data_IF_449982105521
#
_entry.id   IF_449982105521
#
_cell.length_a   1.000
_cell.length_b   1.000
_cell.length_c   1.000
_cell.angle_alpha   90.00
_cell.angle_beta   90.00
_cell.angle_gamma   90.00
#
_symmetry.space_group_name_H-M   'P 1'
#
loop_
_entity.id
_entity.type
_entity.pdbx_description
1 polymer ?
#
# COMPACT_ATOMS: atom_id res chain seq x y z
N UNK A 1 -9.43 -9.38 -4.90
CA UNK A 1 -8.69 -8.20 -4.88
C UNK A 1 -6.98 -7.96 -4.96
N UNK A 2 -6.68 -8.64 -6.02
CA UNK A 2 -5.45 -9.45 -5.92
C UNK A 2 -4.13 -8.61 -6.43
N UNK A 3 -4.91 -7.21 -7.65
CA UNK A 3 -4.57 -6.17 -8.21
C UNK A 3 -4.32 -5.02 -7.87
N UNK A 4 -5.06 -4.96 -6.41
CA UNK A 4 -5.34 -3.72 -5.61
C UNK A 4 -3.96 -3.44 -4.80
N UNK A 5 -3.39 -2.08 -4.94
CA UNK A 5 -2.60 -1.47 -3.83
C UNK A 5 -2.86 -0.40 -3.12
N UNK A 6 -2.71 -0.13 -1.94
CA UNK A 6 -3.54 0.51 -1.04
C UNK A 6 -1.97 1.87 -0.82
N UNK A 7 -2.33 3.11 -1.47
CA UNK A 7 -0.84 3.72 -0.82
C UNK A 7 -1.41 5.07 0.31
N UNK A 8 -0.47 4.93 1.04
CA UNK A 8 -0.56 6.05 2.41
C UNK A 8 -0.08 7.07 2.05
N UNK A 9 -0.60 8.26 3.08
CA UNK A 9 0.30 9.85 2.79
C UNK A 9 0.41 10.45 1.86
N UNK A 10 -0.39 10.25 0.99
CA UNK A 10 -0.85 11.11 -0.53
C UNK A 10 -1.30 12.69 -0.18
N UNK A 11 -1.09 13.87 0.19
CA UNK A 11 -1.64 14.94 0.61
C UNK A 11 -2.95 14.89 -0.76
N UNK A 12 -3.94 15.31 0.26
CA UNK A 12 -5.51 15.81 -0.46
C UNK A 12 -5.19 16.94 -0.75
N UNK A 13 -4.98 17.44 -2.18
CA UNK A 13 -5.56 18.67 -2.74
C UNK A 13 -7.05 19.43 -1.83
N UNK A 14 -6.98 20.46 -1.20
CA UNK A 14 -8.11 21.25 -1.71
C UNK A 14 -9.34 21.80 -2.24
N UNK A 15 -8.61 21.87 -3.03
CA UNK A 15 -9.04 22.45 -4.44
C UNK A 15 -10.28 22.18 -4.95
N UNK A 16 -11.18 23.14 -5.43
CA UNK A 16 -12.79 22.18 -6.18
C UNK A 16 -12.22 21.60 -7.47
N UNK A 17 -11.13 21.44 -8.15
CA UNK A 17 -10.66 20.62 -8.98
C UNK A 17 -10.46 19.50 -8.62
N UNK A 18 -11.34 18.21 -9.84
CA UNK A 18 -11.04 17.14 -9.64
C UNK A 18 -9.50 16.73 -9.65
N UNK A 19 -9.25 15.76 -8.19
CA UNK A 19 -8.02 14.93 -7.73
C UNK A 19 -7.98 13.71 -8.60
N UNK A 20 -6.50 14.05 -9.28
CA UNK A 20 -5.79 13.22 -10.56
C UNK A 20 -5.13 12.09 -9.70
N UNK A 21 -5.94 11.18 -9.07
CA UNK A 21 -5.37 10.01 -7.98
C UNK A 21 -4.18 9.24 -8.86
N UNK A 22 -4.97 8.94 -9.98
CA UNK A 22 -3.65 8.00 -11.05
C UNK A 22 -2.62 8.67 -11.24
N UNK A 23 -2.63 10.02 -11.84
CA UNK A 23 -0.65 11.01 -11.47
C UNK A 23 -0.29 10.56 -10.15
N UNK A 24 -1.35 10.95 -9.19
CA UNK A 24 -0.34 10.94 -7.73
C UNK A 24 0.09 10.00 -7.42
N UNK A 25 -0.32 8.07 -8.30
CA UNK A 25 0.37 7.30 -7.22
C UNK A 25 1.00 7.57 -8.60
N UNK A 26 1.22 7.70 -9.60
CA UNK A 26 2.44 7.68 -10.96
C UNK A 26 3.48 8.18 -10.45
N UNK A 27 3.50 9.54 -10.43
CA UNK A 27 4.34 10.32 -9.53
C UNK A 27 5.37 9.67 -8.45
N UNK A 28 4.46 9.23 -7.14
CA UNK A 28 4.77 8.35 -6.17
C UNK A 28 5.79 7.10 -6.49
N UNK A 29 5.60 6.19 -7.49
CA UNK A 29 6.28 5.27 -7.87
C UNK A 29 7.19 5.98 -8.80
N UNK A 30 7.52 6.63 -9.52
CA UNK A 30 8.37 7.09 -10.16
C UNK A 30 9.48 7.79 -9.00
N UNK A 31 9.06 8.99 -8.04
CA UNK A 31 10.05 9.42 -7.39
C UNK A 31 10.77 8.89 -6.22
N UNK A 32 9.56 7.40 -5.96
CA UNK A 32 9.94 6.91 -4.50
C UNK A 32 10.53 5.60 -4.80
N UNK A 33 9.99 4.77 -5.58
CA UNK A 33 9.69 3.67 -5.66
C UNK A 33 11.30 3.74 -7.25
N UNK A 34 11.47 4.68 -7.77
CA UNK A 34 12.44 4.67 -9.05
C UNK A 34 11.99 3.69 -9.79
N UNK A 35 10.64 3.63 -9.80
CA UNK A 35 10.37 2.99 -10.99
C UNK A 35 9.32 3.42 -12.45
N UNK A 36 9.70 3.15 -13.51
CA UNK A 36 9.07 3.80 -14.43
C UNK A 36 7.76 3.75 -14.67
N UNK A 37 6.54 4.30 -14.71
CA UNK A 37 5.23 3.90 -15.01
C UNK A 37 4.99 4.03 -16.71
N UNK A 38 5.37 4.80 -17.35
CA UNK A 38 5.01 4.95 -18.64
C UNK A 38 3.91 4.06 -19.27
N UNK A 39 4.54 2.53 -18.89
CA UNK A 39 3.88 1.89 -19.24
C UNK A 39 2.69 0.77 -18.61
N UNK A 40 2.77 1.62 -17.35
CA UNK A 40 1.39 0.66 -16.10
C UNK A 40 0.17 1.99 -16.50
N UNK A 41 -0.78 0.54 -16.66
CA UNK A 41 -2.29 0.81 -17.14
C UNK A 41 -2.70 0.44 -15.76
N UNK A 42 -3.60 1.21 -14.66
CA UNK A 42 -4.72 1.51 -13.86
C UNK A 42 -6.10 0.80 -14.58
N UNK A 43 -6.66 0.35 -14.01
CA UNK A 43 -8.16 -0.20 -14.14
C UNK A 43 -9.02 0.91 -13.79
N UNK A 44 -8.60 1.16 -12.10
CA UNK A 44 -9.49 1.85 -11.44
C UNK A 44 -8.51 2.66 -9.96
N UNK A 45 -8.42 4.17 -10.39
CA UNK A 45 -7.52 4.94 -8.93
C UNK A 45 -8.36 6.27 -8.04
N UNK A 46 -8.85 5.23 -6.74
CA UNK A 46 -9.43 6.53 -6.27
C UNK A 46 -9.11 7.17 -4.34
N UNK A 47 -9.71 7.85 -4.03
CA UNK A 47 -9.50 7.93 -2.46
C UNK A 47 -10.29 6.53 -1.91
N UNK A 48 -10.02 6.12 -0.93
CA UNK A 48 -10.88 5.36 -0.02
C UNK A 48 -11.43 5.95 1.10
N UNK A 49 -12.25 5.90 1.53
CA UNK A 49 -12.83 6.67 2.86
C UNK A 49 -13.86 7.43 2.86
N UNK A 50 -14.51 8.16 4.05
CA UNK A 50 -14.86 9.71 3.94
C UNK A 50 -14.04 10.69 4.27
N UNK A 51 -14.37 11.49 3.34
CA UNK A 51 -13.40 12.76 3.62
C UNK A 51 -13.97 13.45 5.02
N UNK A 52 -12.58 13.44 5.83
CA UNK A 52 -12.42 13.90 7.23
C UNK A 52 -11.71 15.36 7.81
N UNK A 53 -12.46 15.95 8.84
CA UNK A 53 -11.59 17.21 8.65
C UNK A 53 -10.53 16.99 9.26
N UNK A 54 -9.36 16.18 9.56
CA UNK A 54 -8.54 15.75 9.50
C UNK A 54 -8.05 14.08 9.67
N UNK A 55 -7.32 14.05 8.44
CA UNK A 55 -6.30 12.98 8.26
C UNK A 55 -6.60 12.78 6.26
N UNK A 56 -5.53 12.04 5.89
CA UNK A 56 -5.14 11.97 4.20
C UNK A 56 -5.90 10.42 4.26
N UNK A 57 -6.49 10.26 3.29
CA UNK A 57 -7.46 9.45 2.78
C UNK A 57 -6.56 8.54 1.93
N UNK A 58 -6.03 6.90 2.18
CA UNK A 58 -5.76 6.65 1.19
C UNK A 58 -6.03 6.31 -0.42
N UNK A 59 -4.96 6.55 -1.22
CA UNK A 59 -5.49 5.77 -2.48
C UNK A 59 -5.70 4.21 -2.62
N UNK A 60 -6.49 3.61 -3.07
CA UNK A 60 -6.53 2.65 -4.15
C UNK A 60 -6.35 2.62 -5.56
N UNK A 61 -5.46 1.76 -5.76
CA UNK A 61 -4.84 1.53 -7.23
C UNK A 61 -4.93 0.35 -7.59
N UNK A 62 -6.34 -0.20 -8.65
CA UNK A 62 -6.27 -1.56 -8.99
C UNK A 62 -5.41 -1.31 -10.64
N UNK A 63 -4.03 -2.25 -10.66
CA UNK A 63 -3.48 -2.54 -11.55
C UNK A 63 -4.24 -3.17 -12.45
N UNK A 64 -3.92 -3.21 -14.23
CA UNK A 64 -4.62 -3.69 -15.09
C UNK A 64 -3.76 -5.14 -15.32
N UNK A 65 -2.55 -5.04 -15.15
CA UNK A 65 -1.26 -6.38 -15.05
C UNK A 65 -1.11 -6.33 -13.51
N UNK A 66 -1.07 -8.08 -12.79
CA UNK A 66 -0.42 -8.30 -11.59
C UNK A 66 0.56 -8.19 -11.69
N UNK A 67 1.32 -8.15 -12.48
CA UNK A 67 3.13 -8.10 -12.73
C UNK A 67 3.17 -6.82 -12.10
N UNK A 68 3.05 -5.32 -12.81
CA UNK A 68 2.93 -4.54 -12.36
C UNK A 68 2.84 -4.16 -10.86
N UNK A 69 1.69 -4.57 -10.45
CA UNK A 69 1.18 -4.08 -8.86
C UNK A 69 2.61 -5.18 -8.10
N UNK A 70 2.68 -6.53 -8.63
CA UNK A 70 4.09 -6.90 -8.15
C UNK A 70 5.50 -6.52 -7.83
N UNK A 71 5.64 -5.58 -9.28
CA UNK A 71 6.93 -5.19 -8.89
C UNK A 71 6.91 -3.95 -7.97
N UNK A 72 5.82 -3.18 -7.98
CA UNK A 72 5.57 -1.65 -7.27
C UNK A 72 5.47 -2.19 -5.65
N UNK A 73 4.83 -3.47 -5.40
CA UNK A 73 4.91 -4.04 -4.47
C UNK A 73 6.11 -4.55 -3.46
N UNK A 74 7.09 -5.42 -4.06
CA UNK A 74 8.07 -5.99 -4.06
C UNK A 74 9.45 -4.59 -3.70
N UNK A 75 8.96 -3.76 -4.47
CA UNK A 75 10.10 -2.37 -4.72
C UNK A 75 10.10 -1.76 -3.24
N UNK A 76 8.51 -2.04 -2.73
CA UNK A 76 8.31 -1.01 -1.46
C UNK A 76 8.76 -1.49 0.23
N UNK A 77 9.09 -2.84 -0.66
CA UNK A 77 9.87 -3.90 0.68
C UNK A 77 11.36 -3.61 0.72
N UNK A 78 12.42 -2.98 -0.12
CA UNK A 78 13.61 -3.09 -0.47
C UNK A 78 14.27 -1.80 0.96
N UNK A 79 14.92 -2.23 1.18
CA UNK A 79 15.75 -1.62 2.69
C UNK A 79 16.04 0.06 2.86
N UNK A 80 16.10 0.57 1.65
CA UNK A 80 16.16 1.90 1.17
C UNK A 80 14.98 2.62 1.01
N UNK A 81 14.61 2.09 0.23
CA UNK A 81 12.77 2.54 -0.13
C UNK A 81 11.91 2.45 0.95
N UNK A 82 12.14 1.39 1.89
CA UNK A 82 11.10 1.85 2.88
C UNK A 82 11.45 2.47 3.98
N UNK A 83 12.33 3.22 4.13
CA UNK A 83 13.17 4.14 4.99
C UNK A 83 12.77 5.38 4.34
N UNK A 84 13.30 5.59 2.99
CA UNK A 84 12.90 6.96 2.56
C UNK A 84 11.24 7.19 2.92
N UNK A 85 10.38 6.25 2.41
CA UNK A 85 8.81 6.20 2.68
C UNK A 85 8.21 6.44 3.98
N UNK A 86 9.12 5.68 5.03
CA UNK A 86 9.00 5.74 6.20
C UNK A 86 9.18 7.63 6.53
N UNK A 87 10.36 7.87 6.25
CA UNK A 87 10.72 9.57 6.61
C UNK A 87 9.72 10.81 5.56
N UNK A 88 9.35 10.36 5.25
CA UNK A 88 8.08 10.61 3.92
C UNK A 88 6.84 10.77 4.76
N UNK A 89 6.54 9.72 5.68
CA UNK A 89 5.39 9.38 5.75
C UNK A 89 4.30 8.63 4.93
N UNK A 90 5.13 7.96 4.16
CA UNK A 90 4.29 7.12 3.00
C UNK A 90 4.72 5.46 3.13
N UNK A 91 3.39 4.89 2.57
CA UNK A 91 3.10 3.59 2.96
C UNK A 91 2.65 2.89 1.44
N UNK A 92 2.56 2.07 1.17
CA UNK A 92 2.27 0.99 0.03
C UNK A 92 1.90 -0.34 0.85
N UNK A 93 0.97 -1.08 0.38
CA UNK A 93 0.29 -2.16 1.37
C UNK A 93 -0.67 -2.99 0.29
N UNK A 94 -0.82 -4.13 0.44
CA UNK A 94 -2.30 -4.35 -0.58
C UNK A 94 -3.37 -4.46 0.18
N UNK A 95 -4.43 -4.48 -0.93
CA UNK A 95 -5.99 -4.52 -0.19
C UNK A 95 -6.29 -5.51 0.23
N UNK A 96 -6.65 -5.50 1.48
CA UNK A 96 -7.66 -6.84 2.56
C UNK A 96 -9.04 -6.82 2.56
N UNK A 97 -9.44 -7.79 2.26
CA UNK A 97 -10.87 -8.23 2.84
C UNK A 97 -11.41 -7.28 3.96
N UNK A 98 -12.59 -6.57 4.24
CA UNK A 98 -13.12 -5.79 4.95
C UNK A 98 -12.92 -6.43 6.56
N UNK A 99 -13.06 -7.81 6.73
CA UNK A 99 -12.79 -8.65 7.70
C UNK A 99 -11.89 -9.19 8.12
N UNK A 100 -10.72 -9.11 7.21
CA UNK A 100 -9.62 -9.88 7.09
C UNK A 100 -8.98 -8.37 7.91
N UNK A 101 -8.97 -7.02 7.84
CA UNK A 101 -8.59 -5.62 7.91
C UNK A 101 -9.03 -5.75 9.13
N UNK A 102 -10.55 -5.75 9.78
CA UNK A 102 -11.00 -6.02 11.11
C UNK A 102 -10.73 -6.86 11.70
N UNK A 103 -10.17 -8.12 11.52
CA UNK A 103 -9.77 -9.28 12.50
C UNK A 103 -8.11 -8.82 12.56
N UNK A 104 -7.22 -8.20 11.90
CA UNK A 104 -5.40 -7.63 12.32
C UNK A 104 -5.65 -6.80 13.53
N UNK A 105 -7.34 -5.61 13.18
CA UNK A 105 -7.28 -4.33 14.27
C UNK A 105 -7.52 -4.81 15.70
N UNK A 106 -8.27 -5.82 15.86
CA UNK A 106 -8.37 -6.44 16.68
C UNK A 106 -7.27 -7.26 17.58
N UNK A 107 -6.69 -7.96 16.63
CA UNK A 107 -5.12 -8.46 17.52
C UNK A 107 -4.23 -7.70 17.39
N UNK A 108 -3.99 -6.06 16.81
CA UNK A 108 -2.84 -5.24 17.18
C UNK A 108 -2.43 -4.84 18.89
N UNK A 109 -3.16 -5.02 19.44
CA UNK A 109 -3.35 -4.60 20.65
C UNK A 109 -2.24 -5.97 21.86
N UNK A 110 -2.68 -7.02 21.34
CA UNK A 110 -2.40 -8.22 21.88
C UNK A 110 -0.66 -8.45 21.28
N UNK A 111 -0.78 -8.06 20.04
CA UNK A 111 0.62 -8.07 19.23
C UNK A 111 1.51 -7.05 19.86
N UNK A 112 1.11 -5.68 20.59
CA UNK A 112 2.09 -5.01 21.15
C UNK A 112 2.32 -5.20 22.56
N UNK A 113 1.54 -5.83 23.46
CA UNK A 113 1.49 -6.47 24.83
C UNK A 113 2.76 -7.63 25.11
N UNK A 114 2.69 -8.41 23.77
CA UNK A 114 3.56 -9.88 23.90
C UNK A 114 4.75 -9.53 23.10
N UNK A 115 5.50 -8.52 23.70
CA UNK A 115 6.66 -8.36 23.00
C UNK A 115 7.41 -9.34 21.41
N UNK A 116 6.26 -9.15 20.40
CA UNK A 116 6.47 -9.66 19.24
C UNK A 116 7.47 -9.06 18.46
N UNK A 117 8.02 -7.77 19.09
CA UNK A 117 9.21 -6.69 18.13
C UNK A 117 10.13 -6.90 18.07
N UNK A 118 10.76 -8.39 18.40
CA UNK A 118 12.65 -8.53 18.49
C UNK A 118 12.49 -9.74 17.55
N UNK A 119 12.39 -9.26 16.32
CA UNK A 119 12.85 -9.82 15.30
C UNK A 119 12.39 -11.04 14.43
N UNK A 120 11.12 -11.35 14.18
CA UNK A 120 10.27 -12.31 13.19
C UNK A 120 9.67 -11.50 12.43
N UNK A 121 10.36 -11.29 11.07
CA UNK A 121 9.66 -11.16 9.78
C UNK A 121 8.54 -11.90 10.12
N UNK A 122 7.14 -11.26 9.89
CA UNK A 122 5.66 -11.69 9.70
C UNK A 122 5.16 -11.44 8.05
N UNK A 123 6.51 -12.28 7.66
CA UNK A 123 5.94 -12.72 6.27
C UNK A 123 5.51 -14.26 6.41
N UNK A 124 5.18 -14.88 6.56
CA UNK A 124 4.65 -16.67 6.24
C UNK A 124 4.91 -16.91 4.57
N UNK A 125 5.90 -17.10 4.54
CA UNK A 125 5.87 -18.14 3.53
C UNK A 125 5.20 -18.93 3.20
N UNK A 126 4.38 -19.12 2.60
CA UNK A 126 3.19 -20.38 2.03
C UNK A 126 3.80 -20.94 1.20
N UNK A 127 5.26 -21.56 1.39
CA UNK A 127 5.44 -22.46 0.46
C UNK A 127 6.11 -23.91 1.38
N UNK A 128 5.26 -24.83 1.86
CA UNK A 128 5.19 -25.50 2.48
C UNK A 128 4.00 -26.64 2.23
N UNK A 129 3.34 -26.81 1.61
CA UNK A 129 1.95 -27.85 1.50
C UNK A 129 2.00 -27.87 -0.06
N UNK A 130 3.02 -28.73 -0.45
CA UNK A 130 3.15 -29.54 -1.92
C UNK A 130 4.04 -30.76 -1.59
N UNK A 131 4.44 -31.37 -1.13
CA UNK A 131 4.84 -32.96 -1.20
C UNK A 131 3.70 -33.55 -0.14
N UNK A 132 3.22 -34.39 -1.07
CA UNK A 132 3.00 -35.54 -0.97
C UNK A 132 2.44 -35.99 -2.24
#
# INVERSE_FOLDING_TARGET
MRENLMFYGITETNDTAIENCETLVKTLIQDVLKIDTQTMVFDRVHRIGPKAKRGIRPIVAKFHRYNDREIVRQKSFDTEIKAEMTKRNIGVGVQWPKQIREARKALHPLAKGSGIQKGKNAYGRQQALHQH
#
